data_IF_114755485314
#
_entry.id   IF_114755485314
#
_cell.length_a   1.000
_cell.length_b   1.000
_cell.length_c   1.000
_cell.angle_alpha   90.00
_cell.angle_beta   90.00
_cell.angle_gamma   90.00
#
_symmetry.space_group_name_H-M   'P 1'
#
loop_
_entity.id
_entity.type
_entity.pdbx_description
1 polymer ?
#
# COMPACT_ATOMS: atom_id res chain seq x y z
N UNK A 1 20.86 4.93 25.66
CA UNK A 1 20.28 3.90 24.61
C UNK A 1 19.18 4.77 23.85
N UNK A 2 18.85 5.24 22.79
CA UNK A 2 17.73 5.26 22.24
C UNK A 2 16.81 4.26 22.46
N UNK A 3 15.68 3.96 22.78
CA UNK A 3 14.84 3.18 23.04
C UNK A 3 14.17 2.46 21.39
N UNK A 4 14.19 1.30 21.69
CA UNK A 4 14.43 0.05 20.12
C UNK A 4 12.79 1.06 19.60
N UNK A 5 11.79 1.33 20.30
CA UNK A 5 10.88 2.70 19.05
C UNK A 5 11.72 3.22 18.40
N UNK A 6 12.62 4.26 19.01
CA UNK A 6 12.83 5.11 18.41
C UNK A 6 13.85 5.24 17.11
N UNK A 7 14.39 4.22 17.43
CA UNK A 7 15.44 3.42 16.29
C UNK A 7 14.44 2.88 15.33
N UNK A 8 13.76 1.91 15.71
CA UNK A 8 12.64 1.25 14.38
C UNK A 8 11.85 2.63 13.61
N UNK A 9 11.80 3.39 14.31
CA UNK A 9 11.04 4.87 13.93
C UNK A 9 12.01 5.43 13.02
N UNK A 10 13.05 5.79 13.35
CA UNK A 10 14.40 6.69 12.55
C UNK A 10 14.51 6.22 10.92
N UNK A 11 14.64 4.38 10.89
CA UNK A 11 15.19 3.36 10.01
C UNK A 11 14.01 3.21 9.01
N UNK A 12 12.68 3.78 9.70
CA UNK A 12 11.61 4.06 8.66
C UNK A 12 10.91 4.60 7.89
N UNK A 13 11.45 6.51 8.46
CA UNK A 13 11.71 7.62 8.15
C UNK A 13 12.59 7.69 6.66
N UNK A 14 13.71 7.11 7.13
CA UNK A 14 14.96 7.17 5.88
C UNK A 14 14.57 6.01 5.07
N UNK A 15 13.77 5.53 5.37
CA UNK A 15 13.36 4.60 3.99
C UNK A 15 12.34 4.82 3.17
N UNK A 16 11.31 5.21 3.64
CA UNK A 16 10.02 5.51 3.32
C UNK A 16 10.14 7.26 3.32
N UNK A 17 10.47 8.02 3.95
CA UNK A 17 9.73 9.37 3.64
C UNK A 17 9.25 9.70 5.29
N UNK A 18 8.84 11.12 5.07
CA UNK A 18 8.20 11.66 5.47
C UNK A 18 6.80 10.83 6.34
N UNK A 19 6.13 10.92 7.48
CA UNK A 19 5.05 10.73 7.40
C UNK A 19 3.55 11.48 6.34
N UNK A 20 3.35 10.27 6.02
CA UNK A 20 2.33 10.83 4.56
C UNK A 20 0.76 11.53 5.15
N UNK A 21 0.67 12.91 5.00
CA UNK A 21 -0.63 13.20 5.08
C UNK A 21 -2.19 13.19 4.43
N UNK A 22 -1.54 12.87 2.95
CA UNK A 22 -2.80 12.30 2.34
C UNK A 22 -2.95 11.65 1.76
N UNK A 23 -4.27 11.00 1.62
CA UNK A 23 -4.40 9.46 0.97
C UNK A 23 -3.54 9.50 -0.19
N UNK A 24 -3.02 10.09 -0.90
CA UNK A 24 -2.22 9.74 -2.12
C UNK A 24 -0.47 9.27 -1.51
N UNK A 25 -0.36 10.29 -0.67
CA UNK A 25 0.94 9.93 0.28
C UNK A 25 0.81 8.73 0.40
N UNK A 26 -0.41 7.97 1.48
CA UNK A 26 -0.23 6.95 2.25
C UNK A 26 0.16 5.78 1.19
N UNK A 27 -1.07 5.82 0.24
CA UNK A 27 -1.31 4.91 -0.56
C UNK A 27 0.32 4.95 -1.27
N UNK A 28 1.29 5.76 -1.58
CA UNK A 28 2.64 5.49 -2.00
C UNK A 28 3.25 4.81 -1.04
N UNK A 29 3.54 5.20 0.35
CA UNK A 29 3.94 4.75 1.63
C UNK A 29 3.67 3.44 1.44
N UNK A 30 2.56 2.90 1.29
CA UNK A 30 2.20 1.46 1.34
C UNK A 30 2.53 0.70 0.50
N UNK A 31 2.85 1.33 -0.95
CA UNK A 31 3.27 0.73 -2.13
C UNK A 31 5.05 0.37 -1.91
N UNK A 32 5.72 1.39 -1.39
CA UNK A 32 7.08 1.63 -1.23
C UNK A 32 7.35 0.03 0.26
N UNK A 33 6.52 0.35 1.42
CA UNK A 33 6.69 -0.75 2.30
C UNK A 33 6.26 -2.18 1.66
N UNK A 34 5.80 -2.47 0.66
CA UNK A 34 5.51 -3.71 -0.06
C UNK A 34 6.19 -4.15 -1.90
N UNK A 35 6.90 -3.23 -1.78
CA UNK A 35 7.80 -3.31 -2.92
C UNK A 35 8.35 -4.12 -3.28
N UNK A 36 8.66 -5.24 -2.67
CA UNK A 36 9.23 -6.87 -2.50
C UNK A 36 7.97 -7.76 -2.71
N UNK A 37 6.59 -7.61 -1.95
CA UNK A 37 5.87 -8.13 -2.17
C UNK A 37 5.16 -8.40 -2.99
N UNK A 38 4.89 -9.97 -3.73
CA UNK A 38 4.28 -10.38 -5.07
C UNK A 38 2.68 -9.99 -5.09
N UNK A 39 2.64 -9.36 -6.55
CA UNK A 39 1.13 -8.37 -5.91
C UNK A 39 -0.17 -9.31 -5.84
N UNK A 40 -0.08 -10.45 -6.30
CA UNK A 40 -1.62 -11.28 -6.05
C UNK A 40 -1.28 -11.91 -4.27
N UNK A 41 -0.18 -11.52 -3.54
CA UNK A 41 -0.08 -12.01 -2.00
C UNK A 41 -0.54 -11.05 -1.13
N UNK A 42 -1.24 -10.17 -1.73
CA UNK A 42 -2.12 -9.18 -0.50
C UNK A 42 -3.13 -8.29 -1.50
N UNK A 43 -4.79 -8.64 -1.17
CA UNK A 43 -5.19 -8.52 -1.48
C UNK A 43 -5.99 -7.53 -0.28
N UNK A 44 -6.92 -6.24 -0.59
CA UNK A 44 -7.67 -5.75 0.43
C UNK A 44 -9.23 -5.65 -0.35
N UNK A 45 -9.82 -7.31 0.11
CA UNK A 45 -11.28 -7.28 0.02
C UNK A 45 -12.17 -7.16 0.17
N UNK A 46 -13.62 -6.12 -0.25
CA UNK A 46 -14.04 -5.62 0.20
C UNK A 46 -15.59 -6.49 0.29
N UNK A 47 -15.96 -6.84 -0.81
CA UNK A 47 -17.19 -7.92 -1.06
C UNK A 47 -16.42 -8.94 -1.83
N UNK A 48 -17.03 -9.62 -1.79
CA UNK A 48 -16.59 -11.68 -2.33
C UNK A 48 -18.13 -12.35 -3.31
N UNK A 49 -18.35 -12.29 -4.13
CA UNK A 49 -19.79 -13.10 -4.89
C UNK A 49 -21.03 -12.51 -4.35
N UNK A 50 -20.95 -11.37 -4.03
CA UNK A 50 -22.36 -10.81 -3.81
C UNK A 50 -22.81 -9.98 -5.13
N UNK A 51 -22.12 -9.57 -6.09
CA UNK A 51 -22.67 -9.66 -7.67
C UNK A 51 -22.46 -10.66 -8.79
N UNK A 52 -22.72 -11.83 -8.33
CA UNK A 52 -22.28 -12.96 -8.80
C UNK A 52 -21.02 -14.06 -8.45
N UNK A 53 -20.67 -15.33 -9.38
CA UNK A 53 -19.96 -15.96 -8.56
C UNK A 53 -18.71 -15.90 -9.20
N UNK A 54 -17.90 -15.55 -8.27
CA UNK A 54 -16.59 -15.45 -8.56
C UNK A 54 -16.65 -13.80 -8.70
N UNK A 55 -17.31 -12.96 -8.70
CA UNK A 55 -17.05 -11.12 -8.76
C UNK A 55 -16.54 -10.88 -7.53
N UNK A 56 -15.16 -10.62 -7.07
CA UNK A 56 -14.52 -10.09 -6.40
C UNK A 56 -14.68 -7.96 -6.64
N UNK A 57 -14.63 -7.57 -5.14
CA UNK A 57 -14.70 -6.23 -5.41
C UNK A 57 -13.25 -5.82 -4.63
N UNK A 58 -12.52 -6.44 -4.94
CA UNK A 58 -11.06 -6.50 -3.85
C UNK A 58 -10.09 -5.72 -4.70
N UNK A 59 -9.33 -5.10 -4.24
CA UNK A 59 -8.06 -4.40 -5.41
C UNK A 59 -6.57 -5.46 -4.58
N UNK A 60 -5.83 -6.16 -5.49
CA UNK A 60 -4.31 -6.77 -5.22
C UNK A 60 -3.68 -5.52 -5.43
N UNK A 61 -2.27 -5.69 -4.97
CA UNK A 61 -1.19 -4.69 -4.75
C UNK A 61 -0.52 -4.63 -6.17
N UNK A 62 -0.65 -5.51 -7.21
CA UNK A 62 -0.18 -4.99 -8.60
C UNK A 62 -2.11 -3.72 -9.25
N UNK A 63 -3.39 -4.17 -8.64
CA UNK A 63 -4.36 -3.60 -9.15
C UNK A 63 -3.53 -1.76 -8.63
N UNK A 64 -3.11 -1.54 -6.97
CA UNK A 64 -3.39 -0.41 -6.37
C UNK A 64 -1.38 -0.39 -6.73
N UNK A 65 -0.52 -0.36 -7.72
CA UNK A 65 0.29 0.13 -8.49
C UNK A 65 0.15 0.28 -9.60
N UNK A 66 -1.46 -0.19 -10.61
CA UNK A 66 -1.54 0.58 -11.69
C UNK A 66 -2.14 1.72 -11.55
N UNK A 67 -3.23 1.93 -10.43
CA UNK A 67 -4.24 2.62 -10.44
C UNK A 67 -2.97 3.91 -9.78
N UNK A 68 -2.29 3.97 -8.61
CA UNK A 68 -1.09 4.71 -8.88
C UNK A 68 -0.53 5.64 -9.62
N UNK A 69 -0.05 4.47 -10.89
CA UNK A 69 0.85 5.11 -11.64
C UNK A 69 -0.24 6.01 -12.50
N UNK A 70 -1.84 5.50 -13.06
CA UNK A 70 -2.93 6.99 -13.52
C UNK A 70 -3.00 7.89 -12.65
N UNK A 71 -2.88 7.55 -11.36
CA UNK A 71 -3.01 8.81 -10.86
C UNK A 71 -1.75 10.00 -10.81
N UNK A 72 -0.82 9.40 -11.00
CA UNK A 72 0.47 10.39 -11.40
C UNK A 72 0.40 11.15 -12.67
N UNK A 73 -0.17 10.72 -13.85
CA UNK A 73 -0.62 11.39 -14.96
C UNK A 73 -1.68 12.30 -15.07
N UNK A 74 -2.13 12.60 -14.37
CA UNK A 74 -3.85 13.96 -14.02
C UNK A 74 -3.10 14.80 -13.26
#
# INVERSE_FOLDING_TARGET
MPSSHRRIQQETIERLGPAPTTPLERLHHTLAAHAETPGEWMAVEATTGIYGDGIRTGLTMDDLRTLAALIKEK
#
